data_IF_513650743179
#
_entry.id   IF_513650743179
#
_cell.length_a   1.000
_cell.length_b   1.000
_cell.length_c   1.000
_cell.angle_alpha   90.00
_cell.angle_beta   90.00
_cell.angle_gamma   90.00
#
_symmetry.space_group_name_H-M   'P 1'
#
loop_
_entity.id
_entity.type
_entity.pdbx_description
1 polymer ?
#
# COMPACT_ATOMS: atom_id res chain seq x y z
N UNK A 1 10.62 -0.83 -12.47
CA UNK A 1 10.09 -2.02 -13.56
C UNK A 1 9.62 -3.28 -12.73
N UNK A 2 8.74 -3.44 -12.42
CA UNK A 2 8.50 -5.15 -11.99
C UNK A 2 8.45 -6.46 -12.14
N UNK A 3 8.64 -7.24 -11.93
CA UNK A 3 8.04 -8.12 -12.28
C UNK A 3 7.20 -9.19 -12.89
N UNK A 4 6.25 -8.14 -12.91
CA UNK A 4 4.87 -8.02 -13.11
C UNK A 4 4.30 -7.17 -14.73
N UNK A 5 5.08 -6.12 -14.94
CA UNK A 5 5.44 -5.39 -15.95
C UNK A 5 6.04 -6.70 -17.08
N UNK A 6 6.71 -7.20 -16.29
CA UNK A 6 6.89 -8.04 -17.33
C UNK A 6 6.29 -9.23 -17.86
N UNK A 7 5.60 -9.66 -16.99
CA UNK A 7 4.41 -10.54 -16.79
C UNK A 7 3.38 -10.13 -17.85
N UNK A 8 2.79 -9.36 -17.39
CA UNK A 8 1.77 -8.36 -18.54
C UNK A 8 1.80 -8.75 -20.07
N UNK A 9 2.74 -7.72 -20.18
CA UNK A 9 3.39 -8.11 -21.77
C UNK A 9 3.64 -9.21 -22.10
N UNK A 10 3.93 -10.67 -21.44
CA UNK A 10 3.75 -11.99 -21.75
C UNK A 10 2.49 -12.30 -21.72
N UNK A 11 1.42 -12.08 -20.84
CA UNK A 11 0.48 -12.93 -20.47
C UNK A 11 -0.90 -12.20 -22.36
N UNK A 12 -0.19 -10.81 -22.28
CA UNK A 12 -1.46 -10.22 -23.56
C UNK A 12 -1.40 -10.74 -24.76
N UNK A 13 -0.42 -11.79 -25.48
CA UNK A 13 -0.33 -12.77 -26.41
C UNK A 13 -0.15 -14.47 -26.44
N UNK A 14 -0.14 -14.79 -25.14
CA UNK A 14 -0.37 -16.35 -24.69
C UNK A 14 -1.45 -16.46 -24.13
N UNK A 15 -2.43 -17.03 -24.70
CA UNK A 15 -3.46 -17.98 -24.92
C UNK A 15 -3.97 -18.90 -23.24
N UNK A 16 -5.38 -18.72 -23.31
CA UNK A 16 -6.26 -19.21 -22.64
C UNK A 16 -5.75 -20.75 -22.38
N UNK A 17 -5.33 -21.28 -23.37
CA UNK A 17 -5.41 -22.24 -24.06
C UNK A 17 -4.06 -23.60 -23.60
N UNK A 18 -2.95 -22.78 -23.12
CA UNK A 18 -1.39 -23.12 -23.37
C UNK A 18 -1.26 -23.81 -22.16
N UNK A 19 -1.97 -23.03 -20.53
CA UNK A 19 -1.56 -23.01 -19.52
C UNK A 19 -2.35 -24.23 -18.39
N UNK A 20 -3.18 -24.69 -19.38
CA UNK A 20 -3.79 -25.85 -18.41
C UNK A 20 -3.12 -27.09 -18.13
N UNK A 21 -1.52 -27.53 -19.04
CA UNK A 21 -1.47 -28.84 -18.94
C UNK A 21 -0.79 -28.94 -18.24
N UNK A 22 0.41 -27.95 -17.22
CA UNK A 22 1.32 -28.51 -17.15
C UNK A 22 1.75 -27.60 -15.16
N UNK A 23 0.63 -27.47 -14.90
CA UNK A 23 0.49 -26.33 -13.76
C UNK A 23 -0.92 -26.92 -12.87
N UNK A 24 -1.43 -27.94 -12.85
CA UNK A 24 -2.56 -28.99 -11.94
C UNK A 24 -2.66 -28.71 -10.50
N UNK A 25 -1.11 -28.61 -9.79
CA UNK A 25 -1.16 -28.45 -8.21
C UNK A 25 -0.32 -27.52 -7.89
N UNK A 26 -0.23 -26.53 -9.04
CA UNK A 26 1.09 -25.41 -8.11
C UNK A 26 -0.07 -24.20 -7.77
N UNK A 27 0.52 -23.02 -6.47
CA UNK A 27 0.19 -22.29 -6.77
C UNK A 27 0.24 -21.14 -8.00
N UNK A 28 -0.83 -20.26 -8.75
CA UNK A 28 -0.50 -19.45 -9.53
C UNK A 28 -0.67 -17.93 -9.03
N UNK A 29 -0.29 -17.19 -9.54
CA UNK A 29 -0.31 -15.62 -8.95
C UNK A 29 -1.44 -14.64 -9.09
N UNK A 30 -2.47 -15.28 -10.22
CA UNK A 30 -3.63 -14.79 -10.04
C UNK A 30 -4.68 -15.76 -9.06
N UNK A 31 -4.44 -17.09 -8.43
CA UNK A 31 -5.29 -17.16 -7.59
C UNK A 31 -4.60 -16.68 -5.68
N UNK A 32 -3.48 -16.24 -5.97
CA UNK A 32 -3.55 -15.08 -4.67
C UNK A 32 -4.14 -13.81 -4.70
N UNK A 33 -4.16 -13.16 -5.70
CA UNK A 33 -5.12 -12.07 -5.83
C UNK A 33 -6.36 -12.02 -5.97
N UNK A 34 -6.61 -13.25 -6.18
CA UNK A 34 -8.55 -13.46 -6.12
C UNK A 34 -8.68 -13.90 -4.65
N UNK A 35 -7.70 -14.78 -4.18
CA UNK A 35 -7.82 -14.88 -2.55
C UNK A 35 -7.78 -13.94 -1.58
N UNK A 36 -7.34 -12.72 -1.69
CA UNK A 36 -6.90 -11.52 -1.00
C UNK A 36 -8.20 -10.85 -1.23
N UNK A 37 -8.82 -10.61 -3.02
CA UNK A 37 -9.91 -10.01 -3.22
C UNK A 37 -11.52 -10.96 -2.39
N UNK A 38 -11.11 -11.82 -2.36
CA UNK A 38 -12.41 -12.69 -1.06
C UNK A 38 -12.07 -12.42 -0.14
N UNK A 39 -11.11 -12.51 0.74
CA UNK A 39 -11.16 -12.28 1.97
C UNK A 39 -11.56 -10.48 2.32
N UNK A 40 -11.47 -9.72 0.89
CA UNK A 40 -11.46 -8.51 1.69
C UNK A 40 -13.15 -8.54 1.72
N UNK A 41 -13.77 -9.33 0.44
CA UNK A 41 -15.13 -9.37 0.51
C UNK A 41 -15.98 -9.77 1.53
N UNK A 42 -15.60 -10.73 2.25
CA UNK A 42 -16.02 -12.06 2.70
C UNK A 42 -16.11 -10.96 4.16
N UNK A 43 -15.00 -10.27 4.85
CA UNK A 43 -15.10 -9.19 5.65
C UNK A 43 -15.23 -8.35 5.62
N UNK A 44 -15.36 -7.60 5.04
CA UNK A 44 -16.05 -6.44 4.51
C UNK A 44 -17.68 -5.86 5.54
N UNK A 45 -17.26 -4.96 6.67
CA UNK A 45 -17.50 -4.69 7.33
C UNK A 45 -18.72 -3.17 6.84
N UNK A 46 -20.32 -3.20 7.17
CA UNK A 46 -20.34 -1.65 7.65
C UNK A 46 -19.95 -0.79 8.47
N UNK A 47 -19.25 0.28 8.61
CA UNK A 47 -18.82 0.66 9.68
C UNK A 47 -19.91 2.37 9.71
N UNK A 48 -19.92 3.25 8.77
CA UNK A 48 -20.97 3.98 8.45
C UNK A 48 -22.08 4.17 7.39
N UNK A 49 -22.98 4.75 7.23
CA UNK A 49 -24.07 5.03 5.70
C UNK A 49 -23.08 5.00 4.71
N UNK A 50 -21.69 5.55 4.47
CA UNK A 50 -21.09 5.61 3.16
C UNK A 50 -19.77 5.08 3.13
N UNK A 51 -19.45 4.04 4.12
CA UNK A 51 -18.39 3.32 4.23
C UNK A 51 -18.21 2.43 4.84
N UNK A 52 -17.79 1.84 3.58
CA UNK A 52 -17.58 -0.09 3.97
C UNK A 52 -16.17 -0.50 4.34
N UNK A 53 -15.56 -0.60 5.92
CA UNK A 53 -14.36 -1.31 5.69
C UNK A 53 -13.87 -2.88 5.56
N UNK A 54 -12.36 -2.61 4.89
CA UNK A 54 -12.13 -3.66 4.54
C UNK A 54 -11.23 -4.37 5.42
N UNK A 55 -10.77 -5.51 5.43
CA UNK A 55 -9.22 -6.14 6.15
C UNK A 55 -8.29 -5.45 5.75
N UNK A 56 -6.91 -4.56 6.55
CA UNK A 56 -6.10 -4.53 5.87
C UNK A 56 -4.11 -5.37 5.91
N UNK A 57 -4.80 -6.47 6.83
CA UNK A 57 -4.02 -6.90 7.09
C UNK A 57 -3.98 -8.08 6.51
N UNK A 58 -3.50 -9.23 5.65
CA UNK A 58 -3.65 -10.61 4.93
C UNK A 58 -1.90 -11.38 5.80
N UNK A 59 -2.67 -12.42 5.93
CA UNK A 59 -1.61 -13.74 5.46
C UNK A 59 -2.03 -14.70 5.32
N UNK A 60 -1.43 -15.28 4.36
CA UNK A 60 -1.26 -16.07 3.12
C UNK A 60 -0.66 -17.33 4.01
N UNK A 61 -1.17 -18.69 4.37
CA UNK A 61 -0.80 -20.11 4.43
C UNK A 61 -0.48 -20.57 3.43
N UNK A 62 0.26 -21.38 2.94
CA UNK A 62 0.72 -22.21 1.52
C UNK A 62 1.32 -22.75 2.11
N UNK A 63 1.78 -24.23 0.94
CA UNK A 63 2.73 -25.22 1.21
C UNK A 63 4.18 -24.89 1.42
N UNK A 64 4.47 -25.16 1.92
CA UNK A 64 6.31 -24.98 1.70
C UNK A 64 7.08 -25.17 0.27
N UNK A 65 6.34 -25.79 -0.52
CA UNK A 65 6.80 -26.04 -2.08
C UNK A 65 5.81 -25.29 -2.60
N UNK A 66 5.13 -24.20 -2.88
CA UNK A 66 4.97 -23.34 -3.32
C UNK A 66 4.91 -21.72 -2.70
N UNK A 67 5.63 -21.85 -1.69
CA UNK A 67 6.25 -20.63 -0.93
C UNK A 67 7.47 -20.17 -1.68
N UNK A 68 7.78 -21.76 -1.99
CA UNK A 68 9.66 -21.58 -2.45
C UNK A 68 9.56 -21.21 -4.09
N UNK A 69 8.49 -21.35 -5.08
CA UNK A 69 8.23 -20.82 -6.24
C UNK A 69 8.12 -19.05 -6.03
N UNK A 70 6.64 -18.54 -4.62
CA UNK A 70 7.18 -17.11 -4.60
C UNK A 70 8.38 -16.84 -4.38
N UNK A 71 9.14 -17.53 -3.72
CA UNK A 71 10.83 -16.97 -3.88
C UNK A 71 11.46 -16.61 -4.81
N UNK A 72 11.12 -17.50 -5.70
CA UNK A 72 11.54 -18.08 -7.29
C UNK A 72 11.30 -16.39 -7.92
N UNK A 73 9.95 -16.15 -7.78
CA UNK A 73 9.35 -14.94 -8.50
C UNK A 73 9.67 -13.81 -7.83
N UNK A 74 10.07 -13.50 -6.88
CA UNK A 74 10.69 -12.39 -6.06
C UNK A 74 9.52 -11.98 -4.81
N UNK A 75 10.00 -12.62 -3.90
CA UNK A 75 8.03 -12.83 -2.72
C UNK A 75 8.38 -11.31 -2.57
N UNK A 76 9.12 -10.15 -2.34
CA UNK A 76 9.10 -8.36 -1.97
C UNK A 76 8.50 -7.93 -3.35
N UNK A 77 8.73 -7.90 -4.48
CA UNK A 77 8.12 -7.57 -5.45
C UNK A 77 6.72 -8.09 -6.07
N UNK A 78 6.38 -9.42 -5.32
CA UNK A 78 4.57 -9.91 -5.81
C UNK A 78 3.96 -9.43 -4.49
N UNK A 79 4.74 -8.99 -3.18
CA UNK A 79 4.01 -8.58 -2.47
C UNK A 79 3.68 -7.35 -2.64
N UNK A 80 4.14 -6.32 -2.82
CA UNK A 80 3.93 -4.95 -3.50
C UNK A 80 2.96 -5.05 -4.25
N UNK A 81 2.51 -6.24 -5.20
CA UNK A 81 1.62 -5.93 -6.01
C UNK A 81 0.42 -6.48 -5.63
N UNK A 82 0.24 -7.41 -5.07
CA UNK A 82 -0.63 -7.51 -4.18
C UNK A 82 -1.33 -6.86 -3.31
N UNK A 83 -0.47 -5.78 -2.70
CA UNK A 83 -1.01 -4.57 -1.90
C UNK A 83 -1.81 -3.63 -3.22
N UNK A 84 -0.99 -3.31 -4.20
CA UNK A 84 -1.68 -2.12 -5.65
C UNK A 84 -3.05 -3.08 -5.58
N UNK A 85 -3.03 -4.26 -5.78
CA UNK A 85 -4.25 -4.91 -6.44
C UNK A 85 -5.65 -4.78 -5.29
N UNK A 86 -4.91 -5.11 -4.29
CA UNK A 86 -5.77 -5.09 -3.10
C UNK A 86 -6.58 -3.61 -2.83
N UNK A 87 -5.30 -2.50 -3.09
CA UNK A 87 -6.03 -0.97 -3.29
C UNK A 87 -6.53 -0.87 -4.37
N UNK A 88 -6.39 -1.16 -5.42
CA UNK A 88 -7.54 -0.95 -6.76
C UNK A 88 -8.72 -1.64 -6.67
N UNK A 89 -8.46 -3.18 -6.34
CA UNK A 89 -10.05 -3.53 -6.00
C UNK A 89 -10.86 -3.02 -4.93
N UNK A 90 -10.26 -2.74 -3.80
CA UNK A 90 -10.45 -1.63 -2.67
C UNK A 90 -11.69 -0.26 -3.51
N UNK A 91 -10.82 0.39 -4.34
CA UNK A 91 -11.16 1.60 -5.03
C UNK A 91 -12.65 1.17 -5.98
N UNK A 92 -12.68 -0.12 -6.64
CA UNK A 92 -13.65 -0.46 -7.32
C UNK A 92 -14.77 -1.09 -6.47
N UNK A 93 -14.60 -1.76 -5.43
CA UNK A 93 -15.86 -1.92 -4.64
C UNK A 93 -16.09 -0.59 -3.72
N UNK A 94 -15.58 0.08 -3.73
CA UNK A 94 -15.63 1.43 -2.74
C UNK A 94 -15.77 0.81 -1.35
N UNK A 95 -14.28 0.20 -1.06
CA UNK A 95 -13.90 -0.05 0.35
C UNK A 95 -12.77 0.88 0.96
N UNK A 96 -12.76 1.04 1.99
CA UNK A 96 -11.76 1.91 3.08
C UNK A 96 -11.24 0.68 3.77
N UNK A 97 -9.37 1.41 3.70
CA UNK A 97 -8.72 0.43 5.02
C UNK A 97 -8.59 1.56 6.23
N UNK A 98 -7.76 1.11 7.05
CA UNK A 98 -8.05 1.77 8.79
C UNK A 98 -6.83 1.93 8.89
N UNK A 99 -5.74 1.39 8.08
CA UNK A 99 -4.54 1.52 8.28
C UNK A 99 -3.65 0.89 6.69
N UNK A 100 -2.36 1.00 6.53
CA UNK A 100 -1.92 0.18 5.33
C UNK A 100 -2.16 -1.56 5.50
N UNK A 101 -2.15 -1.91 3.82
CA UNK A 101 -2.44 -2.79 3.37
C UNK A 101 -1.01 -4.04 3.21
N UNK A 102 -0.94 -4.91 4.61
CA UNK A 102 0.29 -5.90 4.87
C UNK A 102 -0.37 -7.14 3.95
N UNK A 103 0.62 -7.64 3.54
CA UNK A 103 0.50 -8.78 2.95
C UNK A 103 1.77 -9.56 3.63
N UNK A 104 1.33 -10.71 4.49
CA UNK A 104 2.62 -11.75 4.94
C UNK A 104 2.05 -13.46 4.53
N UNK A 105 2.81 -13.68 3.86
CA UNK A 105 3.50 -15.39 3.36
C UNK A 105 3.94 -16.17 4.38
N UNK A 106 2.98 -17.09 4.57
CA UNK A 106 3.73 -18.11 5.83
C UNK A 106 3.49 -19.37 5.49
N UNK A 107 4.16 -20.23 5.71
CA UNK A 107 4.18 -21.83 5.77
C UNK A 107 3.58 -23.15 6.29
N UNK A 108 2.58 -24.07 6.04
CA UNK A 108 2.42 -24.96 6.43
C UNK A 108 2.87 -26.12 6.10
N UNK A 109 3.24 -27.27 6.95
CA UNK A 109 4.03 -28.13 6.30
C UNK A 109 2.64 -29.22 6.32
N UNK A 110 1.04 -28.95 6.73
CA UNK A 110 0.07 -29.58 6.48
C UNK A 110 -1.14 -29.05 5.44
N UNK A 111 -0.35 -28.67 4.89
CA UNK A 111 -0.87 -27.63 3.46
C UNK A 111 -1.14 -28.30 2.10
N UNK A 112 -2.06 -28.79 1.71
CA UNK A 112 -1.87 -29.38 0.20
C UNK A 112 -1.66 -28.48 -0.69
N UNK A 113 -0.48 -28.88 -1.77
CA UNK A 113 0.19 -27.46 -2.26
C UNK A 113 -1.31 -27.07 -3.90
N UNK A 114 -1.04 -26.31 -4.04
CA UNK A 114 -1.85 -25.17 -4.99
C UNK A 114 -3.09 -24.82 -3.96
N UNK A 115 -3.21 -24.87 -2.19
CA UNK A 115 -4.07 -24.29 -1.41
C UNK A 115 -3.82 -23.21 -1.03
N UNK A 116 -4.40 -21.69 -0.83
CA UNK A 116 -3.84 -20.93 -0.44
C UNK A 116 -5.15 -21.06 1.05
N UNK A 117 -4.87 -20.21 2.22
CA UNK A 117 -5.74 -19.99 3.24
C UNK A 117 -5.40 -18.70 3.24
N UNK A 118 -6.46 -17.72 3.26
CA UNK A 118 -6.01 -16.19 4.17
C UNK A 118 -6.94 -16.01 5.51
N UNK A 119 -5.46 -15.77 6.39
CA UNK A 119 -6.37 -15.40 7.49
C UNK A 119 -5.69 -13.69 7.23
N UNK A 120 -6.96 -12.57 8.13
CA UNK A 120 -7.06 -11.69 7.48
C UNK A 120 -7.77 -10.55 8.89
N UNK A 121 -7.61 -9.38 8.97
CA UNK A 121 -7.92 -8.58 10.02
C UNK A 121 -7.74 -7.22 9.77
N UNK A 122 -8.81 -6.56 10.84
CA UNK A 122 -8.53 -4.99 10.50
C UNK A 122 -7.66 -4.49 11.18
N UNK A 123 -6.75 -3.80 10.70
CA UNK A 123 -6.39 -3.00 11.72
C UNK A 123 -5.75 -1.45 11.60
N UNK A 124 -6.00 -0.97 12.57
CA UNK A 124 -6.10 0.73 12.29
C UNK A 124 -4.61 1.10 12.42
N UNK A 125 -4.00 1.91 11.25
CA UNK A 125 -2.52 2.47 11.09
C UNK A 125 -2.54 4.14 10.82
N UNK A 126 -1.17 4.56 11.28
CA UNK A 126 -1.21 6.03 10.59
C UNK A 126 -1.41 6.33 9.49
N UNK A 127 -1.41 5.75 8.73
CA UNK A 127 -2.30 5.95 6.78
C UNK A 127 -2.51 4.70 5.97
N UNK A 128 -3.26 4.86 5.60
CA UNK A 128 -4.11 3.73 4.80
C UNK A 128 -4.37 4.12 3.30
N UNK A 129 -4.31 3.38 2.21
CA UNK A 129 -3.77 3.71 1.10
C UNK A 129 -5.54 4.67 0.78
N UNK A 130 -5.36 5.73 -0.34
CA UNK A 130 -6.58 6.77 -1.00
C UNK A 130 -7.38 6.25 -1.58
N UNK A 131 -8.17 5.08 -1.38
CA UNK A 131 -9.12 4.41 -2.10
C UNK A 131 -10.36 5.20 -2.76
N UNK A 132 -11.10 6.08 -1.69
CA UNK A 132 -12.73 6.67 -2.36
C UNK A 132 -12.04 7.93 -1.84
N UNK A 133 -11.71 8.18 -0.69
CA UNK A 133 -11.40 9.79 0.00
C UNK A 133 -11.31 10.61 -1.30
N UNK A 134 -12.11 11.60 -1.03
CA UNK A 134 -11.82 13.11 -1.06
C UNK A 134 -11.13 13.79 -0.27
N UNK A 135 -10.32 14.76 -0.58
CA UNK A 135 -9.15 14.92 0.51
C UNK A 135 -9.87 16.45 1.25
N UNK A 136 -10.24 15.93 2.82
CA UNK A 136 -10.49 16.76 3.79
C UNK A 136 -9.82 17.16 4.62
N UNK A 137 -9.63 18.41 5.71
CA UNK A 137 -9.05 18.80 6.84
C UNK A 137 -8.87 17.26 7.22
N UNK A 138 -9.97 16.84 8.41
CA UNK A 138 -9.92 15.84 9.10
C UNK A 138 -9.32 14.34 8.33
N UNK A 139 -9.18 14.22 7.01
CA UNK A 139 -8.34 12.89 6.13
C UNK A 139 -7.39 13.54 5.64
N UNK A 140 -6.49 13.93 5.16
CA UNK A 140 -5.40 15.07 4.59
C UNK A 140 -5.07 13.62 3.86
N UNK A 141 -4.95 13.85 2.60
CA UNK A 141 -4.08 12.92 1.56
C UNK A 141 -2.88 13.47 1.56
N UNK A 142 -1.82 12.48 1.11
CA UNK A 142 -0.51 12.87 0.33
C UNK A 142 -0.75 11.88 -1.12
N UNK A 143 0.04 12.37 -2.06
CA UNK A 143 0.36 12.08 -3.21
C UNK A 143 2.19 11.50 -3.24
N UNK A 144 2.55 10.35 -3.19
CA UNK A 144 3.78 10.15 -3.21
C UNK A 144 4.34 9.25 -4.51
N UNK A 145 4.55 9.97 -5.39
CA UNK A 145 5.41 9.30 -6.58
C UNK A 145 3.98 8.57 -7.47
N UNK A 146 2.74 9.06 -7.18
CA UNK A 146 1.97 8.85 -7.56
C UNK A 146 1.03 7.91 -6.72
N UNK A 147 1.68 7.40 -5.66
CA UNK A 147 0.50 6.71 -4.58
C UNK A 147 -0.44 7.52 -3.38
N UNK A 148 -1.69 7.36 -3.64
CA UNK A 148 -1.96 8.13 -2.73
C UNK A 148 -2.37 7.10 -1.47
N UNK A 149 -2.36 8.16 -0.24
CA UNK A 149 -2.20 7.77 0.97
C UNK A 149 -3.40 8.64 1.90
N UNK A 150 -4.32 8.18 2.58
CA UNK A 150 -4.76 9.16 3.63
C UNK A 150 -3.91 8.98 5.03
N UNK A 151 -4.00 9.62 5.58
CA UNK A 151 -3.23 9.94 6.72
C UNK A 151 -4.74 9.62 7.75
N UNK A 152 -4.22 8.52 8.51
CA UNK A 152 -5.63 7.91 9.49
C UNK A 152 -4.81 8.12 10.92
N UNK A 153 -3.90 8.37 11.18
CA UNK A 153 -3.33 8.82 12.78
C UNK A 153 -2.52 10.19 12.64
N UNK A 154 -2.68 10.30 14.04
CA UNK A 154 -2.12 11.71 14.44
C UNK A 154 -0.92 11.82 13.77
N UNK A 155 0.10 11.08 13.67
CA UNK A 155 1.44 11.14 13.32
C UNK A 155 1.70 10.04 11.94
N UNK A 156 2.61 10.61 11.18
CA UNK A 156 2.88 9.96 9.85
C UNK A 156 4.15 9.70 9.88
N UNK A 157 4.87 8.87 9.71
CA UNK A 157 6.55 9.02 9.57
C UNK A 157 6.73 8.45 8.42
N UNK A 158 7.25 9.33 7.26
CA UNK A 158 8.06 8.93 5.92
C UNK A 158 9.35 8.80 5.85
N UNK A 159 10.06 7.79 5.25
CA UNK A 159 11.48 7.83 5.36
C UNK A 159 11.83 6.24 4.69
N UNK A 160 13.04 6.08 4.36
CA UNK A 160 13.57 4.34 3.46
C UNK A 160 13.72 3.84 4.94
N UNK A 161 13.54 3.57 6.05
CA UNK A 161 13.91 2.47 6.95
C UNK A 161 12.34 2.11 7.27
N UNK A 162 12.80 0.52 7.65
CA UNK A 162 10.91 -0.32 8.15
C UNK A 162 10.22 -0.06 9.25
N UNK A 163 10.86 1.48 9.99
CA UNK A 163 10.41 2.37 11.40
C UNK A 163 9.02 3.56 10.33
N UNK A 164 9.44 3.53 9.14
CA UNK A 164 8.87 4.61 8.98
C UNK A 164 7.53 4.10 8.24
N UNK A 165 6.07 4.78 8.46
CA UNK A 165 4.82 4.38 7.98
C UNK A 165 4.92 4.58 6.65
N UNK A 166 4.81 5.20 6.09
CA UNK A 166 5.47 5.04 3.93
C UNK A 166 7.11 5.15 3.96
N UNK A 167 7.24 3.85 3.58
CA UNK A 167 8.06 3.51 2.96
C UNK A 167 8.58 4.04 1.76
N UNK A 168 9.72 4.54 1.79
CA UNK A 168 10.35 5.13 -0.19
C UNK A 168 11.46 4.45 -0.52
N UNK A 169 11.76 3.75 -1.36
CA UNK A 169 12.96 3.45 -1.74
C UNK A 169 13.56 4.75 -2.74
N UNK A 170 14.21 5.66 -1.98
CA UNK A 170 14.78 6.66 -2.41
C UNK A 170 16.23 6.73 -1.41
N UNK A 171 17.70 6.36 -2.21
CA UNK A 171 19.03 6.86 -1.27
C UNK A 171 18.96 7.96 -0.46
N UNK A 172 18.20 9.26 -1.60
CA UNK A 172 18.19 10.55 -1.12
C UNK A 172 17.43 10.53 0.26
N UNK A 173 16.60 9.56 0.67
CA UNK A 173 15.84 9.75 2.29
C UNK A 173 16.50 9.10 3.38
N UNK A 174 16.09 9.63 4.33
CA UNK A 174 16.93 8.95 5.35
C UNK A 174 15.98 8.10 6.38
N UNK A 175 16.25 7.36 7.32
CA UNK A 175 15.51 5.93 7.47
C UNK A 175 14.29 6.32 8.39
N UNK A 176 13.97 7.68 9.26
CA UNK A 176 13.19 8.73 9.20
C UNK A 176 13.63 9.67 9.04
N UNK A 177 12.95 10.48 7.83
CA UNK A 177 13.18 11.48 7.14
C UNK A 177 12.33 12.89 7.36
N UNK A 178 11.04 12.39 7.37
CA UNK A 178 9.62 13.32 7.51
C UNK A 178 8.81 13.02 9.02
N UNK A 179 8.57 14.03 9.68
CA UNK A 179 7.16 13.52 10.04
C UNK A 179 6.12 14.29 9.74
N UNK A 180 4.75 13.88 9.50
CA UNK A 180 3.35 14.81 9.24
C UNK A 180 2.63 14.47 10.44
N UNK A 181 2.84 15.17 10.77
CA UNK A 181 1.29 15.42 12.27
C UNK A 181 0.26 16.34 11.86
N UNK A 182 -0.96 15.53 12.20
CA UNK A 182 -2.34 15.63 11.95
C UNK A 182 -3.14 16.68 13.01
N UNK A 183 -3.24 17.87 13.12
CA UNK A 183 -3.61 18.59 14.29
C UNK A 183 -4.69 19.63 14.21
N UNK A 184 -5.68 19.92 15.29
CA UNK A 184 -6.83 20.39 15.12
C UNK A 184 -6.54 21.89 13.83
N UNK A 185 -5.25 22.05 13.75
CA UNK A 185 -5.13 23.65 13.04
C UNK A 185 -4.66 23.52 11.72
N UNK A 186 -4.41 22.18 11.18
CA UNK A 186 -3.45 21.88 10.14
C UNK A 186 -2.52 20.78 10.53
N UNK A 187 -2.37 20.39 9.35
CA UNK A 187 -1.10 19.43 9.22
C UNK A 187 0.44 20.10 9.43
N UNK A 188 1.32 19.78 9.99
CA UNK A 188 2.68 20.16 10.59
C UNK A 188 3.45 19.30 9.93
N UNK A 189 4.32 19.54 8.72
CA UNK A 189 5.55 18.42 8.69
C UNK A 189 6.93 19.27 9.16
N UNK A 190 7.77 18.28 9.13
CA UNK A 190 8.77 18.54 10.69
C UNK A 190 9.89 17.46 9.92
N UNK A 191 11.08 18.14 9.25
CA UNK A 191 12.27 17.51 9.48
C UNK A 191 13.12 16.89 10.34
N UNK A 192 12.46 15.18 10.40
CA UNK A 192 13.39 14.58 11.04
C UNK A 192 15.08 14.38 11.46
N UNK A 193 15.59 15.24 11.68
CA UNK A 193 17.40 15.81 11.21
C UNK A 193 17.87 14.80 10.37
N UNK A 194 17.12 15.07 8.98
CA UNK A 194 17.19 14.31 8.05
C UNK A 194 19.05 14.66 7.56
N UNK A 195 19.34 13.72 6.52
CA UNK A 195 20.93 14.54 5.82
C UNK A 195 20.69 14.93 5.03
N UNK A 196 19.92 15.31 3.89
CA UNK A 196 19.62 15.95 2.83
C UNK A 196 18.06 17.11 3.06
N UNK A 197 17.81 17.61 4.35
CA UNK A 197 16.89 17.98 4.56
C UNK A 197 15.16 18.15 3.95
N UNK A 198 14.41 18.74 4.37
CA UNK A 198 13.03 18.64 3.72
C UNK A 198 13.23 19.98 3.15
N UNK A 199 12.24 20.40 2.19
CA UNK A 199 11.71 21.15 1.24
C UNK A 199 10.27 21.34 1.18
N UNK A 200 9.79 22.55 1.51
CA UNK A 200 8.07 22.93 1.18
C UNK A 200 7.94 23.85 0.25
N UNK A 201 7.81 23.74 -0.93
CA UNK A 201 7.77 24.90 -2.43
C UNK A 201 9.07 25.11 -2.44
N UNK A 202 9.52 24.45 -2.51
CA UNK A 202 11.51 24.25 -2.84
C UNK A 202 12.40 24.83 -1.41
N UNK A 203 11.79 25.73 -0.14
CA UNK A 203 12.32 25.97 0.87
C UNK A 203 12.38 25.29 1.82
N UNK A 204 13.76 24.95 2.18
CA UNK A 204 14.12 23.92 3.00
C UNK A 204 13.29 24.73 4.35
N UNK A 205 13.30 23.17 5.38
CA UNK A 205 12.16 23.53 6.73
C UNK A 205 12.66 22.80 7.85
N UNK A 206 12.72 23.42 9.31
CA UNK A 206 13.03 22.15 10.24
C UNK A 206 11.63 21.76 10.52
N UNK A 207 10.53 22.76 10.20
CA UNK A 207 8.72 22.89 10.85
C UNK A 207 8.49 23.57 9.67
N UNK A 208 7.06 23.04 9.45
CA UNK A 208 6.56 24.16 8.26
C UNK A 208 4.59 23.20 8.70
N UNK A 209 3.49 24.35 9.04
CA UNK A 209 2.50 23.83 8.62
C UNK A 209 2.19 24.00 6.94
N UNK A 210 1.41 22.85 6.65
CA UNK A 210 1.26 22.78 5.14
C UNK A 210 -0.45 23.31 5.63
N UNK A 211 -0.22 23.44 3.79
CA UNK A 211 -1.32 24.08 3.05
C UNK A 211 -1.72 23.45 1.94
N UNK A 212 -3.17 23.44 1.72
CA UNK A 212 -3.51 22.62 0.36
C UNK A 212 -2.90 22.89 -0.92
N UNK A 213 -2.65 21.65 -1.59
CA UNK A 213 -1.92 21.54 -2.56
C UNK A 213 -0.27 21.91 -2.48
N UNK A 214 0.32 22.16 -1.72
CA UNK A 214 1.71 21.88 -1.30
C UNK A 214 2.50 20.62 -1.59
N UNK A 215 3.40 20.96 -2.54
CA UNK A 215 4.75 20.25 -2.49
C UNK A 215 5.79 20.16 -1.55
N UNK A 216 6.01 19.14 -1.13
CA UNK A 216 6.94 18.34 0.01
C UNK A 216 7.97 17.60 -1.23
N UNK A 217 9.30 17.98 -0.71
CA UNK A 217 10.21 17.11 -1.50
C UNK A 217 11.98 16.72 -0.71
N UNK A 218 11.60 15.57 -0.68
CA UNK A 218 12.83 15.11 0.35
C UNK A 218 13.56 13.68 -0.45
N UNK A 219 14.85 14.24 -0.66
CA UNK A 219 15.70 13.59 -1.36
C UNK A 219 15.47 13.55 -3.00
N UNK A 220 14.94 12.53 -3.50
CA UNK A 220 14.30 12.98 -5.22
C UNK A 220 12.65 12.36 -5.33
N UNK A 221 12.31 12.15 -4.18
CA UNK A 221 10.77 12.24 -3.60
C UNK A 221 9.81 13.16 -3.68
N UNK A 222 9.11 13.65 -4.48
CA UNK A 222 8.02 14.66 -4.63
C UNK A 222 6.95 13.93 -3.27
N UNK A 223 6.28 14.71 -3.07
CA UNK A 223 5.22 14.66 -1.87
C UNK A 223 4.30 15.44 -2.11
N UNK A 224 2.80 15.25 -3.04
CA UNK A 224 2.13 16.47 -2.63
C UNK A 224 1.16 16.19 -1.82
N UNK A 225 0.29 17.45 -1.02
CA UNK A 225 -0.37 17.39 0.21
C UNK A 225 -1.71 17.68 -0.45
N UNK A 226 -2.71 17.32 0.25
CA UNK A 226 -4.35 18.22 0.23
C UNK A 226 -5.20 17.59 1.53
N UNK A 227 -6.14 18.51 1.32
CA UNK A 227 -6.96 18.83 2.78
C UNK A 227 -8.44 19.07 1.96
N UNK A 228 -8.51 19.62 0.55
CA UNK A 228 -9.90 19.72 0.20
C UNK A 228 -9.82 18.96 -0.90
N UNK A 229 -11.11 18.09 -1.90
CA UNK A 229 -11.72 17.80 -2.80
C UNK A 229 -10.87 18.49 -4.11
N UNK A 230 -10.14 17.97 -4.89
CA UNK A 230 -9.12 18.22 -6.18
C UNK A 230 -10.93 19.32 -6.37
N UNK A 231 -10.09 21.06 -7.26
CA UNK A 231 -11.30 21.22 -7.80
C UNK A 231 -11.41 20.50 -9.59
N UNK A 232 -12.94 20.33 -9.60
CA UNK A 232 -13.77 19.83 -10.85
C UNK A 232 -13.06 21.06 -12.09
#
# INVERSE_FOLDING_TARGET
>A
MGALDKFEKSVENAVENVFSRAFKSDVKPIELSSAVKRAMDDRAAEVSRDRIVSPNEFVLTLSSRDFEKIKEWGEDSLREELVRVAARYASEQAYVFLGPITIEFTTSATQPRGKIDVTCATRRGPVAPATIADASPQNPIIDVDGERYILTGAITVIGRGSVADIQLDDDGVSRKHLELRVTPNGVIATDLNSTNGSFVEGHRITAATLVDGNTITIGRTRIMFWTSPEPL
#
